data_IF_685602508354
#
_entry.id   IF_685602508354
#
_cell.length_a   1.000
_cell.length_b   1.000
_cell.length_c   1.000
_cell.angle_alpha   90.00
_cell.angle_beta   90.00
_cell.angle_gamma   90.00
#
_symmetry.space_group_name_H-M   'P 1'
#
loop_
_entity.id
_entity.type
_entity.pdbx_description
1 polymer ?
#
# COMPACT_ATOMS: atom_id res chain seq x y z
N UNK A 1 -12.08 19.10 -7.60
CA UNK A 1 -12.70 18.49 -6.26
C UNK A 1 -11.77 17.48 -5.92
N UNK A 2 -11.24 17.47 -4.81
CA UNK A 2 -9.88 16.07 -5.02
C UNK A 2 -10.49 15.87 -3.25
N UNK A 3 -10.80 14.68 -3.17
CA UNK A 3 -11.20 13.54 -2.24
C UNK A 3 -10.15 13.56 -1.71
N UNK A 4 -9.46 13.79 -0.43
CA UNK A 4 -7.87 13.62 0.37
C UNK A 4 -8.08 12.72 1.71
N UNK A 5 -8.74 11.77 1.43
CA UNK A 5 -8.91 10.92 2.41
C UNK A 5 -8.27 9.62 2.36
N UNK A 6 -7.85 9.03 3.58
CA UNK A 6 -6.61 8.25 3.57
C UNK A 6 -7.82 6.94 2.95
N UNK A 7 -8.80 6.74 3.46
CA UNK A 7 -9.88 5.65 3.28
C UNK A 7 -10.53 5.45 1.94
N UNK A 8 -9.77 6.52 0.57
CA UNK A 8 -10.13 6.48 -0.58
C UNK A 8 -9.08 5.08 -1.31
N UNK A 9 -7.79 5.21 -0.45
CA UNK A 9 -7.06 4.26 -0.93
C UNK A 9 -7.57 3.15 0.03
N UNK A 10 -6.92 1.29 -1.26
CA UNK A 10 -7.89 0.60 -1.42
C UNK A 10 -7.02 0.07 0.07
N UNK A 11 -5.47 0.24 0.14
CA UNK A 11 -4.44 -0.67 1.18
C UNK A 11 -5.10 0.11 2.45
N UNK A 12 -5.40 1.10 2.88
CA UNK A 12 -5.52 1.29 3.54
C UNK A 12 -6.96 1.39 4.52
N UNK A 13 -7.72 1.18 4.14
CA UNK A 13 -9.29 0.24 4.07
C UNK A 13 -9.11 -1.25 4.53
N UNK A 14 -8.14 -1.70 3.37
CA UNK A 14 -8.01 -3.79 4.01
C UNK A 14 -6.60 -3.20 5.18
N UNK A 15 -6.07 -2.25 5.36
CA UNK A 15 -5.56 -2.58 6.61
C UNK A 15 -6.34 -2.64 7.55
N UNK A 16 -7.70 -1.31 7.52
CA UNK A 16 -8.80 -1.12 9.12
C UNK A 16 -8.69 -2.02 9.09
N UNK A 17 -9.56 -2.90 8.22
CA UNK A 17 -10.55 -4.38 8.00
C UNK A 17 -9.28 -5.96 8.77
N UNK A 18 -8.17 -5.53 8.55
CA UNK A 18 -6.96 -6.44 9.22
C UNK A 18 -6.71 -6.63 10.54
N UNK A 19 -6.43 -5.18 10.98
CA UNK A 19 -6.16 -5.11 12.13
C UNK A 19 -6.56 -3.84 12.80
N UNK A 20 -7.84 -2.96 12.44
CA UNK A 20 -8.21 -1.73 12.85
C UNK A 20 -7.10 -0.11 12.70
N UNK A 21 -7.65 0.27 13.72
CA UNK A 21 -6.93 1.50 13.47
C UNK A 21 -5.15 1.47 13.95
N UNK A 22 -4.72 0.63 14.54
CA UNK A 22 -3.37 -0.24 14.71
C UNK A 22 -2.78 -0.39 13.68
N UNK A 23 -3.13 -0.86 12.80
CA UNK A 23 -2.92 -1.56 11.84
C UNK A 23 -1.76 -0.31 10.87
N UNK A 24 -2.40 0.97 10.85
CA UNK A 24 -1.71 1.87 10.56
C UNK A 24 -0.56 2.01 10.73
N UNK A 25 0.03 1.98 12.03
CA UNK A 25 1.36 2.07 12.59
C UNK A 25 2.34 0.64 11.16
N UNK A 26 1.86 -0.31 10.70
CA UNK A 26 2.79 -0.96 9.85
C UNK A 26 2.42 -0.96 8.62
N UNK A 27 2.16 0.54 8.16
CA UNK A 27 2.03 0.70 6.71
C UNK A 27 3.26 0.16 5.81
N UNK A 28 4.26 -0.13 6.00
CA UNK A 28 5.53 0.09 5.64
C UNK A 28 5.99 -1.25 5.41
N UNK A 29 5.30 -2.32 6.54
CA UNK A 29 5.21 -3.97 6.49
C UNK A 29 4.29 -4.07 5.52
N UNK A 30 2.42 -3.38 5.32
CA UNK A 30 2.16 -3.50 4.26
C UNK A 30 2.19 -3.70 2.91
N UNK A 31 3.48 -2.38 2.86
CA UNK A 31 3.65 -2.21 1.48
C UNK A 31 4.53 -3.06 0.84
N UNK A 32 5.68 -3.79 1.69
CA UNK A 32 6.41 -4.85 1.64
C UNK A 32 5.60 -5.96 1.02
N UNK A 33 5.42 -6.91 0.23
CA UNK A 33 5.11 -8.15 -0.53
C UNK A 33 5.77 -9.13 0.11
N UNK A 34 6.99 -9.08 0.67
CA UNK A 34 7.81 -10.07 1.41
C UNK A 34 7.25 -10.60 3.01
N UNK A 35 6.06 -9.51 3.36
CA UNK A 35 5.84 -9.80 4.82
C UNK A 35 4.55 -10.63 4.98
N UNK A 36 4.38 -10.81 6.01
CA UNK A 36 3.31 -11.60 6.15
C UNK A 36 1.78 -10.47 6.11
N UNK A 37 2.06 -9.37 6.63
CA UNK A 37 1.09 -7.89 6.25
C UNK A 37 0.69 -7.62 5.13
N UNK A 38 2.16 -7.71 3.72
CA UNK A 38 2.04 -7.32 2.68
C UNK A 38 1.02 -8.52 1.53
N UNK A 39 1.25 -9.85 2.09
CA UNK A 39 1.27 -11.22 1.29
C UNK A 39 -0.49 -10.98 2.22
N UNK A 40 -0.90 -10.68 3.05
CA UNK A 40 -2.38 -10.85 3.79
C UNK A 40 -3.12 -9.32 3.04
N UNK A 41 -2.30 -8.26 3.04
CA UNK A 41 -3.23 -7.60 2.20
C UNK A 41 -3.38 -7.61 0.94
N UNK A 42 -2.60 -8.73 -0.10
CA UNK A 42 -2.57 -8.37 -1.86
C UNK A 42 -3.77 -9.87 -1.72
N UNK A 43 -4.31 -10.62 -0.50
CA UNK A 43 -4.60 -11.50 -0.68
C UNK A 43 -6.05 -11.45 -0.45
N UNK A 44 -6.43 -10.49 0.83
CA UNK A 44 -7.55 -9.74 0.72
C UNK A 44 -8.32 -8.65 -0.08
N UNK A 45 -7.20 -8.29 -1.22
CA UNK A 45 -7.74 -7.30 -2.14
C UNK A 45 -8.16 -8.23 -3.22
N UNK A 46 -6.90 -9.39 -3.14
CA UNK A 46 -7.80 -10.34 -4.37
C UNK A 46 -9.39 -10.89 -4.16
N UNK A 47 -9.32 -11.54 -3.16
CA UNK A 47 -11.04 -12.06 -2.11
C UNK A 47 -12.23 -11.02 -2.80
N UNK A 48 -11.73 -9.62 -2.47
CA UNK A 48 -12.75 -8.78 -2.72
C UNK A 48 -13.11 -8.62 -4.23
N UNK A 49 -12.09 -8.34 -5.09
CA UNK A 49 -12.19 -7.96 -6.12
C UNK A 49 -12.44 -9.16 -7.55
N UNK A 50 -12.18 -10.32 -6.76
CA UNK A 50 -11.93 -11.46 -7.70
C UNK A 50 -10.63 -12.19 -8.39
N UNK A 51 -9.70 -11.41 -7.89
CA UNK A 51 -8.39 -11.56 -8.63
C UNK A 51 -7.85 -12.73 -8.41
N UNK A 52 -7.05 -14.27 -9.18
CA UNK A 52 -6.37 -14.77 -9.11
C UNK A 52 -4.83 -14.29 -8.37
N UNK A 53 -4.50 -13.47 -8.71
CA UNK A 53 -3.38 -13.18 -7.89
C UNK A 53 -3.28 -11.50 -8.56
N UNK A 54 -2.36 -10.87 -7.12
CA UNK A 54 -2.05 -9.30 -7.67
C UNK A 54 -0.90 -9.05 -6.75
N UNK A 55 -0.04 -8.39 -7.49
CA UNK A 55 1.54 -7.76 -7.07
C UNK A 55 1.25 -6.28 -7.15
N UNK A 56 1.98 -5.43 -6.60
CA UNK A 56 2.45 -4.10 -6.78
C UNK A 56 4.19 -4.04 -7.16
N UNK A 57 4.38 -3.05 -7.84
CA UNK A 57 5.70 -2.50 -7.72
C UNK A 57 5.87 -2.04 -6.94
N UNK A 58 7.48 -2.14 -6.34
CA UNK A 58 8.25 -1.61 -5.04
C UNK A 58 8.25 -0.18 -5.07
N UNK A 59 8.45 0.48 -3.77
CA UNK A 59 8.76 1.87 -4.09
C UNK A 59 10.02 2.18 -4.64
N UNK A 60 10.77 1.28 -4.10
CA UNK A 60 12.12 1.57 -4.35
C UNK A 60 12.27 1.39 -5.58
N UNK A 61 11.80 0.30 -6.63
CA UNK A 61 12.08 -0.04 -8.11
C UNK A 61 11.08 1.10 -8.90
N UNK A 62 9.82 2.17 -8.42
CA UNK A 62 9.80 3.03 -9.56
C UNK A 62 10.31 4.40 -8.99
N UNK A 63 10.86 4.54 -7.47
CA UNK A 63 12.04 5.62 -7.84
C UNK A 63 12.93 5.12 -8.46
N UNK A 64 13.41 4.34 -8.40
CA UNK A 64 14.88 3.88 -9.34
C UNK A 64 14.07 4.00 -10.75
N UNK A 65 13.08 3.36 -11.33
CA UNK A 65 12.80 3.68 -12.65
C UNK A 65 12.34 5.18 -13.10
N UNK A 66 11.90 6.16 -12.44
CA UNK A 66 12.03 7.01 -12.56
C UNK A 66 13.12 8.16 -12.97
N UNK A 67 14.19 8.25 -11.54
CA UNK A 67 15.54 8.16 -11.74
C UNK A 67 15.61 9.42 -11.38
N UNK A 68 14.86 9.79 -10.49
CA UNK A 68 15.06 10.94 -9.26
C UNK A 68 15.05 10.79 -7.87
N UNK A 69 15.91 11.82 -7.21
CA UNK A 69 15.77 11.20 -5.85
C UNK A 69 14.52 11.02 -5.06
N UNK A 70 14.07 10.17 -4.13
CA UNK A 70 12.70 9.81 -3.41
C UNK A 70 12.58 11.53 -2.95
N UNK A 71 13.20 12.26 -2.28
CA UNK A 71 12.75 13.55 -1.50
C UNK A 71 11.99 14.40 -2.66
N UNK A 72 12.13 14.20 -4.24
CA UNK A 72 11.20 14.92 -4.71
C UNK A 72 10.26 14.54 -5.21
N UNK A 73 10.06 13.42 -5.21
CA UNK A 73 8.62 12.55 -5.51
C UNK A 73 7.85 12.49 -4.13
N UNK A 74 6.43 12.69 -4.69
CA UNK A 74 5.53 12.47 -3.41
C UNK A 74 5.23 10.71 -3.67
N UNK A 75 5.59 10.40 -2.28
CA UNK A 75 5.38 9.09 -1.69
C UNK A 75 3.90 8.19 -0.76
N UNK A 76 3.81 9.06 -0.40
CA UNK A 76 2.39 9.43 0.91
C UNK A 76 1.77 8.32 0.34
N UNK A 77 0.49 8.06 -0.72
CA UNK A 77 0.14 7.18 -0.91
C UNK A 77 0.42 5.51 -0.93
N UNK A 78 2.17 5.62 -0.97
CA UNK A 78 2.65 4.46 -0.13
C UNK A 78 2.99 4.25 1.08
N UNK A 79 3.75 5.09 1.20
CA UNK A 79 4.80 4.79 3.09
C UNK A 79 3.87 5.72 3.60
N UNK A 80 3.18 6.91 3.09
CA UNK A 80 2.30 8.32 4.39
C UNK A 80 3.14 9.41 4.60
N UNK A 81 4.50 9.10 3.72
CA UNK A 81 5.22 10.08 4.64
C UNK A 81 4.87 11.17 3.14
#
# INVERSE_FOLDING_TARGET
>A
SRNTSDMDLIARRVILELEGEEGFNHIKEYADGSTTRGKNLRKTICQKLKFDSLDFQSLDGIVEAIGLPKCELCTYCWDGE
#
